data_IF_016920774054
#
_entry.id   IF_016920774054
#
_cell.length_a   1.000
_cell.length_b   1.000
_cell.length_c   1.000
_cell.angle_alpha   90.00
_cell.angle_beta   90.00
_cell.angle_gamma   90.00
#
_symmetry.space_group_name_H-M   'P 1'
#
loop_
_entity.id
_entity.type
_entity.pdbx_description
1 polymer ?
#
# COMPACT_ATOMS: atom_id res chain seq x y z
N UNK A 1 -74.34 -58.32 23.76
CA UNK A 1 -73.92 -58.77 22.62
C UNK A 1 -73.33 -57.13 22.34
N UNK A 2 -71.80 -57.30 22.77
CA UNK A 2 -71.12 -55.57 22.88
C UNK A 2 -69.95 -55.41 22.23
N UNK A 3 -70.26 -54.81 21.05
CA UNK A 3 -69.19 -54.84 19.75
C UNK A 3 -67.90 -53.34 20.36
N UNK A 4 -67.06 -53.82 20.61
CA UNK A 4 -65.88 -52.80 20.95
C UNK A 4 -65.20 -52.05 19.09
N UNK A 5 -65.04 -51.06 19.48
CA UNK A 5 -64.59 -50.13 18.29
C UNK A 5 -63.34 -50.48 18.24
N UNK A 6 -62.69 -50.63 16.54
CA UNK A 6 -61.40 -51.01 16.15
C UNK A 6 -60.19 -49.29 16.78
N UNK A 7 -59.83 -49.80 17.69
CA UNK A 7 -58.56 -48.87 17.48
C UNK A 7 -57.12 -48.61 16.56
N UNK A 8 -57.53 -48.64 15.12
CA UNK A 8 -56.30 -48.89 14.39
C UNK A 8 -55.99 -47.71 13.12
N UNK A 9 -57.00 -46.27 13.78
CA UNK A 9 -56.61 -45.20 12.47
C UNK A 9 -56.13 -43.88 13.55
N UNK A 10 -55.83 -44.19 14.78
CA UNK A 10 -54.41 -43.20 15.24
C UNK A 10 -53.20 -43.33 14.95
N UNK A 11 -52.30 -45.06 14.61
CA UNK A 11 -51.04 -45.02 14.74
C UNK A 11 -50.58 -44.49 13.50
N UNK A 12 -51.40 -44.73 12.32
CA UNK A 12 -50.75 -43.85 10.72
C UNK A 12 -51.10 -42.52 10.86
N UNK A 13 -51.09 -41.98 11.39
CA UNK A 13 -51.01 -40.33 11.81
C UNK A 13 -50.18 -39.91 12.32
N UNK A 14 -49.92 -40.59 13.62
CA UNK A 14 -48.50 -40.30 13.97
C UNK A 14 -47.25 -40.65 13.46
N UNK A 15 -47.37 -41.33 12.68
CA UNK A 15 -45.84 -42.29 11.98
C UNK A 15 -45.96 -41.26 10.90
N UNK A 16 -47.11 -40.21 10.03
CA UNK A 16 -46.33 -39.61 9.49
C UNK A 16 -46.17 -37.88 9.38
N UNK A 17 -46.86 -37.66 10.74
CA UNK A 17 -46.23 -36.36 11.42
C UNK A 17 -44.78 -36.83 12.14
N UNK A 18 -44.43 -37.45 12.42
CA UNK A 18 -43.27 -37.76 12.66
C UNK A 18 -42.35 -38.09 11.91
N UNK A 19 -42.37 -38.32 10.53
CA UNK A 19 -41.41 -38.63 9.23
C UNK A 19 -41.69 -37.06 8.84
N UNK A 20 -42.29 -36.04 8.71
CA UNK A 20 -42.75 -34.89 8.60
C UNK A 20 -41.39 -33.97 9.50
N UNK A 21 -41.74 -34.03 10.40
CA UNK A 21 -41.10 -33.05 11.22
C UNK A 21 -39.60 -33.74 11.26
N UNK A 22 -38.69 -35.27 11.35
CA UNK A 22 -37.76 -35.39 10.89
C UNK A 22 -37.38 -35.15 9.72
N UNK A 23 -37.68 -35.27 8.36
CA UNK A 23 -37.18 -34.57 7.51
C UNK A 23 -37.00 -33.09 7.35
N UNK A 24 -38.14 -32.13 8.16
CA UNK A 24 -38.14 -30.59 8.44
C UNK A 24 -36.94 -30.28 8.99
N UNK A 25 -36.59 -31.18 10.35
CA UNK A 25 -35.66 -30.88 11.03
C UNK A 25 -33.99 -31.45 10.35
N UNK A 26 -34.06 -32.09 9.34
CA UNK A 26 -32.70 -31.96 8.64
C UNK A 26 -32.27 -31.35 7.55
N UNK A 27 -33.62 -30.37 7.26
CA UNK A 27 -33.70 -29.48 6.20
C UNK A 27 -32.87 -28.08 6.85
N UNK A 28 -33.41 -28.14 8.13
CA UNK A 28 -33.08 -26.61 9.07
C UNK A 28 -31.78 -27.29 9.74
N UNK A 29 -31.12 -28.52 9.52
CA UNK A 29 -29.63 -28.57 10.33
C UNK A 29 -29.23 -28.47 9.31
N UNK A 30 -29.64 -29.21 8.27
CA UNK A 30 -28.53 -28.76 6.95
C UNK A 30 -28.37 -27.47 6.49
N UNK A 31 -29.64 -26.00 6.26
CA UNK A 31 -29.38 -25.21 6.16
C UNK A 31 -28.37 -24.07 7.55
N UNK A 32 -28.35 -24.69 8.94
CA UNK A 32 -28.04 -24.15 9.20
C UNK A 32 -26.17 -24.12 9.16
N UNK A 33 -25.94 -25.71 8.71
CA UNK A 33 -24.53 -26.11 8.52
C UNK A 33 -24.30 -25.08 6.92
N UNK A 34 -24.78 -24.84 6.27
CA UNK A 34 -24.45 -23.11 5.26
C UNK A 34 -24.10 -22.41 5.76
N UNK A 35 -25.50 -21.76 6.69
CA UNK A 35 -25.14 -20.62 7.11
C UNK A 35 -23.91 -20.45 8.28
N UNK A 36 -23.89 -21.73 9.00
CA UNK A 36 -22.23 -21.77 9.64
C UNK A 36 -20.91 -21.44 8.98
N UNK A 37 -21.03 -22.01 7.44
CA UNK A 37 -19.86 -22.52 6.63
C UNK A 37 -19.83 -20.65 6.08
N UNK A 38 -21.01 -20.11 5.59
CA UNK A 38 -21.34 -19.06 5.14
C UNK A 38 -20.52 -17.63 6.67
N UNK A 39 -20.96 -17.56 7.65
CA UNK A 39 -20.75 -16.98 8.79
C UNK A 39 -18.89 -17.09 8.69
N UNK A 40 -18.33 -18.03 8.73
CA UNK A 40 -17.21 -18.40 8.89
C UNK A 40 -16.08 -17.90 7.85
N UNK A 41 -16.67 -18.18 6.74
CA UNK A 41 -16.22 -17.48 5.12
C UNK A 41 -15.67 -16.03 5.06
N UNK A 42 -16.97 -15.08 5.32
CA UNK A 42 -17.42 -13.49 6.13
C UNK A 42 -16.21 -13.22 7.27
N UNK A 43 -16.52 -14.00 8.26
CA UNK A 43 -15.42 -13.49 8.99
C UNK A 43 -13.94 -13.56 8.56
N UNK A 44 -13.27 -14.59 7.77
CA UNK A 44 -12.24 -14.66 7.22
C UNK A 44 -11.51 -14.33 5.82
N UNK A 45 -12.69 -13.29 5.67
CA UNK A 45 -13.01 -12.34 4.48
C UNK A 45 -12.91 -11.03 5.03
N UNK A 46 -13.40 -10.48 6.35
CA UNK A 46 -13.33 -9.60 7.20
C UNK A 46 -12.42 -9.13 7.89
N UNK A 47 -11.06 -10.58 8.38
CA UNK A 47 -9.91 -10.58 9.44
C UNK A 47 -9.17 -10.04 7.66
N UNK A 48 -9.02 -10.19 6.73
CA UNK A 48 -8.00 -10.04 5.59
C UNK A 48 -8.07 -8.69 4.84
N UNK A 49 -9.52 -8.06 4.79
CA UNK A 49 -9.86 -6.62 4.82
C UNK A 49 -9.35 -5.80 5.80
N UNK A 50 -9.37 -6.03 7.17
CA UNK A 50 -9.18 -5.36 7.97
C UNK A 50 -7.40 -5.41 8.46
N UNK A 51 -6.49 -6.92 8.00
CA UNK A 51 -5.19 -7.27 8.34
C UNK A 51 -4.39 -6.30 6.86
N UNK A 52 -5.18 -5.67 5.90
CA UNK A 52 -4.70 -5.35 4.73
C UNK A 52 -5.29 -3.79 4.82
N UNK A 53 -6.04 -3.47 5.58
CA UNK A 53 -5.93 -1.98 6.65
C UNK A 53 -5.02 -1.30 7.10
N UNK A 54 -4.52 -1.92 8.36
CA UNK A 54 -3.37 -2.23 9.37
C UNK A 54 -2.21 -1.95 8.75
N UNK A 55 -1.40 -2.42 7.30
CA UNK A 55 -0.71 -2.66 6.89
C UNK A 55 -0.35 -1.32 5.94
N UNK A 56 -1.36 -0.41 6.16
CA UNK A 56 -0.86 1.28 5.29
C UNK A 56 -1.05 1.71 6.04
N UNK A 57 -1.96 1.90 7.28
CA UNK A 57 -2.08 2.86 8.26
C UNK A 57 -0.18 3.44 8.63
N UNK A 58 0.77 2.46 8.71
CA UNK A 58 1.92 3.20 9.45
C UNK A 58 2.65 3.91 8.39
N UNK A 59 2.47 3.44 7.20
CA UNK A 59 2.97 3.81 5.75
C UNK A 59 2.41 5.30 5.53
N UNK A 60 0.96 5.43 5.77
CA UNK A 60 0.05 6.31 5.25
C UNK A 60 0.52 7.90 6.17
N UNK A 61 1.31 7.40 7.73
CA UNK A 61 1.48 8.25 8.58
C UNK A 61 2.64 8.74 8.48
N UNK A 62 4.21 7.96 8.18
CA UNK A 62 5.52 8.43 7.63
C UNK A 62 5.07 9.40 6.22
N UNK A 63 4.55 9.23 5.22
CA UNK A 63 4.72 10.01 4.32
C UNK A 63 3.62 11.27 4.37
N UNK A 64 2.79 11.05 5.20
CA UNK A 64 1.86 12.57 5.84
C UNK A 64 2.89 13.34 6.52
N UNK A 65 3.43 12.94 7.61
CA UNK A 65 5.01 13.39 8.15
C UNK A 65 6.05 14.13 7.52
N UNK A 66 6.01 12.98 6.46
CA UNK A 66 7.25 13.47 5.71
C UNK A 66 7.32 14.60 4.33
N UNK A 67 5.75 14.68 3.68
CA UNK A 67 4.87 15.32 3.04
C UNK A 67 4.85 16.84 3.74
N UNK A 68 4.59 16.82 4.84
CA UNK A 68 4.22 18.05 5.67
C UNK A 68 5.71 18.80 5.68
N UNK A 69 6.19 18.29 6.04
CA UNK A 69 7.54 18.56 6.29
C UNK A 69 8.53 19.24 4.91
N UNK A 70 7.87 18.58 3.92
CA UNK A 70 8.28 19.05 2.67
C UNK A 70 7.97 20.35 2.12
N UNK A 71 6.45 20.47 2.38
CA UNK A 71 5.83 21.54 2.64
C UNK A 71 6.19 22.88 3.36
N UNK A 72 6.24 22.23 4.81
CA UNK A 72 7.48 23.70 5.79
C UNK A 72 8.48 24.27 4.95
N UNK A 73 9.35 23.13 4.14
CA UNK A 73 10.51 23.52 3.41
C UNK A 73 10.15 24.37 2.28
N UNK A 74 8.83 24.70 2.07
CA UNK A 74 8.68 25.18 0.88
C UNK A 74 8.21 24.93 -0.37
N UNK A 75 7.96 23.62 -0.58
CA UNK A 75 8.01 22.49 -1.49
C UNK A 75 6.12 22.59 -1.85
N UNK A 76 6.08 22.74 -2.94
CA UNK A 76 4.26 22.32 -3.38
C UNK A 76 4.49 20.51 -3.44
N UNK A 77 3.56 20.14 -3.34
CA UNK A 77 3.79 18.66 -2.94
C UNK A 77 2.33 18.36 -2.90
N UNK A 78 2.03 17.17 -3.32
CA UNK A 78 0.81 16.52 -3.79
C UNK A 78 1.16 15.20 -2.65
N UNK A 79 0.25 15.02 -1.70
CA UNK A 79 0.29 13.83 -0.67
C UNK A 79 -0.81 12.76 -1.18
N UNK A 80 -0.23 12.05 -1.74
CA UNK A 80 -1.06 10.42 -1.10
C UNK A 80 -0.71 9.48 -0.42
N UNK A 81 -0.94 9.09 0.70
CA UNK A 81 -0.47 8.64 2.16
C UNK A 81 -1.12 7.27 1.85
N UNK A 82 -2.31 6.62 0.98
CA UNK A 82 -2.55 5.27 0.76
C UNK A 82 -1.58 4.69 -0.27
N UNK A 83 -1.38 5.24 -1.31
CA UNK A 83 -0.65 4.76 -2.43
C UNK A 83 1.38 4.90 -1.82
N UNK A 84 1.44 5.40 -0.84
CA UNK A 84 2.89 5.80 -0.14
C UNK A 84 3.75 6.88 -0.96
N UNK A 85 3.13 7.92 -1.47
CA UNK A 85 3.16 8.95 -2.47
C UNK A 85 3.37 10.37 -2.10
N UNK A 86 4.53 11.33 -2.22
CA UNK A 86 4.75 12.16 -2.57
C UNK A 86 4.82 12.94 -4.22
N UNK A 87 4.11 13.42 -4.44
CA UNK A 87 4.53 13.77 -5.80
C UNK A 87 4.56 15.45 -5.68
N UNK A 88 5.76 16.02 -6.68
CA UNK A 88 6.16 17.17 -7.01
C UNK A 88 5.71 17.90 -8.42
N UNK A 89 5.38 18.60 -8.11
CA UNK A 89 4.60 19.26 -9.41
C UNK A 89 6.54 19.38 -10.16
N UNK A 90 6.31 19.25 -11.65
CA UNK A 90 7.60 19.06 -12.11
C UNK A 90 7.84 20.55 -12.87
N UNK A 91 6.53 21.21 -12.95
CA UNK A 91 6.13 22.63 -13.33
C UNK A 91 6.99 24.12 -12.27
N UNK A 92 6.90 23.61 -11.54
CA UNK A 92 7.71 24.19 -9.79
C UNK A 92 9.02 24.37 -9.90
N UNK A 93 9.65 22.89 -10.90
CA UNK A 93 10.99 22.36 -9.97
C UNK A 93 12.31 22.69 -11.44
N UNK A 94 11.23 22.76 -12.96
CA UNK A 94 12.11 22.65 -13.90
C UNK A 94 11.51 24.01 -14.92
N UNK A 95 12.13 24.42 -15.49
CA UNK A 95 11.77 25.18 -16.60
C UNK A 95 10.94 24.09 -17.87
N UNK A 96 9.96 23.97 -18.94
CA UNK A 96 9.40 23.64 -19.79
C UNK A 96 10.51 22.97 -20.40
N UNK A 97 10.18 21.54 -20.78
CA UNK A 97 10.94 20.78 -21.37
C UNK A 97 12.51 20.38 -20.91
N UNK A 98 12.91 20.87 -20.00
CA UNK A 98 14.06 20.63 -19.32
C UNK A 98 13.87 19.80 -18.26
N UNK A 99 15.19 19.07 -17.62
CA UNK A 99 15.04 18.70 -16.38
C UNK A 99 16.34 18.90 -15.78
N UNK A 100 17.05 20.72 -15.98
CA UNK A 100 17.80 21.38 -15.10
C UNK A 100 16.88 21.73 -13.67
N UNK A 101 17.38 21.63 -12.87
CA UNK A 101 16.38 22.59 -12.04
C UNK A 101 16.62 23.80 -11.89
N UNK A 102 16.15 24.65 -11.26
CA UNK A 102 16.32 25.82 -11.09
C UNK A 102 16.86 26.38 -9.73
N UNK A 103 17.03 27.24 -9.62
CA UNK A 103 18.18 28.04 -8.48
C UNK A 103 16.96 28.09 -6.85
N UNK A 104 15.83 28.39 -7.18
CA UNK A 104 15.01 28.02 -5.91
C UNK A 104 14.63 26.73 -5.76
N UNK A 105 14.39 26.17 -7.20
CA UNK A 105 14.06 24.46 -6.55
C UNK A 105 15.41 23.89 -5.81
N UNK A 106 16.43 23.96 -6.30
CA UNK A 106 17.69 23.55 -5.50
C UNK A 106 17.95 24.09 -4.05
N UNK A 107 17.36 25.08 -3.73
CA UNK A 107 16.88 25.84 -2.06
C UNK A 107 16.20 25.25 -1.61
N UNK A 108 14.92 24.83 -2.00
CA UNK A 108 14.26 24.46 -1.35
C UNK A 108 13.95 22.59 -1.07
N UNK A 109 14.15 21.66 -2.39
CA UNK A 109 15.02 20.66 -2.34
C UNK A 109 16.22 20.47 -1.15
N UNK A 110 17.08 21.17 -1.07
CA UNK A 110 18.13 20.87 0.01
C UNK A 110 17.76 21.19 1.26
N UNK A 111 16.43 22.13 1.68
CA UNK A 111 15.85 22.45 2.71
C UNK A 111 15.33 20.74 3.45
N UNK A 112 14.08 20.26 1.86
CA UNK A 112 13.60 18.70 2.11
C UNK A 112 14.65 17.80 2.31
N UNK A 113 15.62 18.21 1.90
CA UNK A 113 16.83 17.37 2.36
C UNK A 113 16.97 16.65 3.74
N UNK A 114 17.32 18.52 4.54
CA UNK A 114 17.38 18.39 5.63
C UNK A 114 16.37 17.76 6.39
N UNK A 115 15.00 17.83 6.11
CA UNK A 115 14.29 17.05 7.10
C UNK A 115 14.08 15.97 6.44
N UNK A 116 14.54 15.36 5.61
CA UNK A 116 14.73 13.81 5.21
C UNK A 116 15.99 13.16 6.29
N UNK A 117 17.18 13.88 6.47
CA UNK A 117 17.76 13.67 7.33
C UNK A 117 17.29 13.88 8.65
N UNK A 118 16.51 14.23 9.25
CA UNK A 118 15.69 14.23 10.42
C UNK A 118 14.61 12.86 10.53
N UNK A 119 13.99 12.83 9.83
CA UNK A 119 12.64 12.00 9.64
C UNK A 119 12.80 10.47 9.49
N UNK A 120 13.98 10.37 8.33
CA UNK A 120 14.30 8.94 7.66
C UNK A 120 14.55 7.81 9.08
N UNK A 121 15.79 8.23 9.56
CA UNK A 121 16.65 7.60 10.64
C UNK A 121 15.41 6.73 10.87
N UNK A 122 14.18 7.03 11.45
CA UNK A 122 13.23 6.54 12.32
C UNK A 122 12.62 5.26 11.82
N UNK A 123 12.89 5.17 10.17
CA UNK A 123 12.37 4.37 9.85
C UNK A 123 13.29 3.34 8.86
N UNK A 124 14.70 3.62 8.83
CA UNK A 124 15.86 3.20 8.44
C UNK A 124 16.37 2.35 8.97
N UNK A 125 16.33 1.10 8.33
CA UNK A 125 17.40 -0.47 8.73
C UNK A 125 18.48 0.27 9.61
N UNK A 126 19.55 0.55 8.21
CA UNK A 126 20.98 1.08 8.77
C UNK A 126 21.02 2.55 9.91
N UNK A 127 20.24 3.13 10.16
CA UNK A 127 20.05 3.93 10.94
C UNK A 127 19.14 3.71 12.61
N UNK A 128 19.10 2.41 12.91
CA UNK A 128 18.12 1.94 13.92
C UNK A 128 19.45 1.95 15.10
N UNK A 129 20.07 2.08 15.01
CA UNK A 129 20.91 2.36 16.39
C UNK A 129 21.09 3.79 16.61
N UNK A 130 21.00 4.50 15.66
CA UNK A 130 20.94 6.52 15.91
C UNK A 130 19.70 6.67 15.61
N UNK A 131 18.92 6.49 16.07
CA UNK A 131 17.24 6.79 16.16
C UNK A 131 17.14 7.96 17.31
N UNK A 132 16.75 9.14 16.32
CA UNK A 132 16.36 10.40 17.49
C UNK A 132 15.37 9.86 18.50
N UNK A 133 15.28 10.29 19.67
CA UNK A 133 14.64 10.23 21.37
C UNK A 133 13.30 10.44 20.33
N UNK A 134 12.89 11.24 19.33
CA UNK A 134 11.83 12.23 18.80
C UNK A 134 11.27 11.90 17.98
N UNK A 135 11.87 10.35 17.67
CA UNK A 135 10.96 9.56 16.28
C UNK A 135 9.70 9.26 16.72
N UNK A 136 8.53 9.45 15.75
CA UNK A 136 7.70 8.99 15.86
C UNK A 136 7.18 7.72 16.55
N UNK A 137 6.16 7.46 17.29
CA UNK A 137 5.90 5.81 17.76
C UNK A 137 5.59 5.17 16.85
N UNK A 138 6.79 3.98 16.80
CA UNK A 138 6.22 3.05 15.40
C UNK A 138 6.40 1.34 15.80
N UNK A 139 4.81 1.02 16.59
CA UNK A 139 4.48 0.05 17.36
C UNK A 139 4.76 -1.04 16.64
N UNK A 140 4.54 -0.88 15.04
CA UNK A 140 4.63 -1.90 14.33
C UNK A 140 5.90 -2.14 13.78
N UNK A 141 7.09 -1.23 14.19
CA UNK A 141 8.40 -1.38 13.92
C UNK A 141 8.55 -1.55 12.12
N UNK A 142 7.67 -0.25 11.21
CA UNK A 142 7.60 -0.08 10.38
C UNK A 142 9.11 0.41 9.93
N UNK A 143 9.52 0.19 8.70
CA UNK A 143 10.21 -0.03 7.87
C UNK A 143 10.26 0.22 6.31
N UNK A 144 11.60 1.24 6.25
CA UNK A 144 11.46 1.69 4.47
C UNK A 144 12.66 0.63 4.22
N UNK A 145 12.14 0.24 2.76
CA UNK A 145 13.04 -0.51 2.02
C UNK A 145 13.56 -0.10 0.74
N UNK A 146 12.60 0.64 0.11
CA UNK A 146 13.13 1.24 -0.81
C UNK A 146 12.43 2.65 -1.03
N UNK A 147 12.87 4.04 -1.29
CA UNK A 147 12.38 5.29 -1.40
C UNK A 147 12.72 5.51 -3.29
N UNK A 148 11.59 4.78 -4.10
CA UNK A 148 11.70 5.15 -5.72
C UNK A 148 11.61 6.80 -6.04
N UNK A 149 12.62 7.59 -6.50
CA UNK A 149 12.02 8.46 -6.85
C UNK A 149 11.99 8.51 -8.92
N UNK A 150 10.87 8.91 -9.17
CA UNK A 150 9.66 8.22 -10.36
C UNK A 150 9.31 9.74 -11.10
N UNK A 151 10.20 9.69 -12.16
CA UNK A 151 9.81 10.88 -13.34
C UNK A 151 8.81 10.52 -14.25
N UNK A 152 8.04 11.66 -14.59
CA UNK A 152 6.41 11.11 -14.94
C UNK A 152 6.59 12.60 -15.74
N UNK A 153 5.89 12.31 -17.42
CA UNK A 153 5.67 13.22 -18.07
C UNK A 153 4.42 13.19 -18.82
N UNK A 154 3.92 14.42 -19.13
CA UNK A 154 2.29 14.10 -20.12
C UNK A 154 3.04 13.93 -21.31
N UNK A 155 1.83 13.19 -22.15
CA UNK A 155 1.51 12.35 -23.72
C UNK A 155 1.90 13.64 -24.89
N UNK A 156 2.36 14.80 -24.53
CA UNK A 156 3.18 15.58 -25.40
C UNK A 156 4.29 15.24 -25.67
N UNK A 157 4.66 14.98 -27.49
CA UNK A 157 6.07 14.18 -27.40
C UNK A 157 6.52 15.24 -27.62
N UNK A 158 8.67 14.72 -27.50
CA UNK A 158 9.33 15.87 -27.08
C UNK A 158 9.83 15.51 -28.85
N UNK A 159 10.20 17.06 -29.14
CA UNK A 159 10.66 17.30 -30.62
C UNK A 159 12.01 17.45 -30.28
N UNK A 160 13.24 16.37 -29.98
CA UNK A 160 14.08 16.42 -29.66
C UNK A 160 15.31 15.78 -30.14
N UNK A 161 15.24 15.34 -31.28
CA UNK A 161 15.87 14.19 -32.05
C UNK A 161 15.78 12.60 -31.21
N UNK A 162 16.36 12.18 -30.77
CA UNK A 162 16.09 10.71 -29.90
C UNK A 162 16.24 10.95 -28.69
N UNK A 163 15.70 11.89 -27.83
CA UNK A 163 15.70 12.60 -26.59
C UNK A 163 13.85 11.99 -26.67
N UNK A 164 13.28 11.18 -25.29
CA UNK A 164 11.92 10.71 -25.42
C UNK A 164 11.11 11.13 -23.96
N UNK A 165 10.23 10.80 -23.98
CA UNK A 165 9.48 11.19 -22.29
C UNK A 165 9.98 10.56 -21.26
N UNK A 166 10.83 9.29 -21.81
CA UNK A 166 11.38 8.19 -21.35
C UNK A 166 12.99 8.88 -20.91
N UNK A 167 14.06 9.46 -21.79
CA UNK A 167 14.81 10.04 -21.07
C UNK A 167 14.36 11.28 -20.03
N UNK A 168 13.26 12.48 -20.31
CA UNK A 168 13.02 13.36 -19.57
C UNK A 168 12.95 12.94 -18.44
N UNK A 169 11.91 11.82 -18.26
CA UNK A 169 11.49 11.48 -16.49
C UNK A 169 12.54 11.18 -16.03
N UNK A 170 13.47 10.42 -16.69
CA UNK A 170 14.58 9.65 -15.52
C UNK A 170 15.45 11.03 -15.61
N UNK A 171 15.72 11.49 -16.03
CA UNK A 171 17.24 13.00 -15.48
C UNK A 171 16.34 13.75 -15.14
N UNK A 172 14.63 14.08 -15.16
CA UNK A 172 14.08 14.79 -13.94
C UNK A 172 14.49 14.26 -12.65
N UNK A 173 14.21 12.69 -12.73
CA UNK A 173 13.79 11.72 -11.03
C UNK A 173 15.47 12.08 -10.86
N UNK A 174 16.42 12.14 -11.65
CA UNK A 174 18.47 11.95 -11.75
C UNK A 174 18.39 13.49 -10.51
N UNK A 175 17.88 14.67 -11.33
CA UNK A 175 18.46 15.79 -10.84
C UNK A 175 17.47 16.41 -9.42
N UNK A 176 16.61 15.58 -8.86
CA UNK A 176 15.98 15.88 -7.95
C UNK A 176 16.97 15.06 -6.68
N UNK A 177 16.89 13.22 -7.26
CA UNK A 177 17.71 12.50 -6.36
C UNK A 177 19.46 12.61 -5.78
N UNK A 178 19.92 13.66 -6.53
CA UNK A 178 21.43 14.51 -6.99
C UNK A 178 21.31 15.26 -5.27
N UNK A 179 19.95 15.97 -5.27
CA UNK A 179 19.68 17.09 -4.49
C UNK A 179 19.09 16.38 -3.42
N UNK A 180 18.39 15.15 -3.59
CA UNK A 180 17.46 14.99 -1.94
C UNK A 180 18.65 13.81 -1.03
N UNK A 181 19.36 12.94 -2.01
CA UNK A 181 20.60 11.94 -1.42
C UNK A 181 21.66 12.89 -1.52
N UNK A 182 21.88 14.23 -1.44
CA UNK A 182 23.44 14.55 -1.28
C UNK A 182 24.03 14.53 0.10
N UNK A 183 24.82 14.13 0.85
CA UNK A 183 25.44 13.94 1.84
C UNK A 183 24.67 12.17 2.57
N UNK A 184 24.21 12.75 3.90
CA UNK A 184 24.07 11.05 4.70
C UNK A 184 23.10 10.54 3.99
N UNK A 185 22.09 10.94 3.19
CA UNK A 185 20.89 10.00 2.97
C UNK A 185 21.51 9.12 1.91
N UNK A 186 22.23 9.30 1.17
CA UNK A 186 23.43 8.46 0.05
C UNK A 186 23.63 7.42 0.75
N UNK A 187 23.45 7.55 2.07
CA UNK A 187 24.30 5.90 3.05
C UNK A 187 23.22 5.05 3.56
N UNK A 188 22.35 5.75 3.29
CA UNK A 188 21.07 5.20 4.00
C UNK A 188 20.83 3.18 3.37
N UNK A 189 20.82 2.39 4.17
CA UNK A 189 20.77 1.07 3.61
C UNK A 189 20.11 0.02 4.20
N UNK A 190 18.95 -0.49 3.81
CA UNK A 190 17.62 -1.39 4.44
C UNK A 190 18.32 -2.92 4.84
N UNK A 191 17.91 -3.55 5.73
CA UNK A 191 18.45 -4.83 6.00
C UNK A 191 19.25 -5.78 4.93
N UNK A 192 19.22 -6.25 4.13
CA UNK A 192 19.86 -6.53 2.79
C UNK A 192 21.31 -5.47 2.76
N UNK A 193 21.10 -4.15 3.04
CA UNK A 193 22.32 -3.49 2.69
C UNK A 193 22.41 -2.80 1.55
N UNK A 194 21.05 -2.90 0.93
CA UNK A 194 21.22 -2.33 -0.27
C UNK A 194 20.49 -0.55 -0.18
N UNK A 195 21.03 -0.17 -0.92
CA UNK A 195 21.19 1.55 -0.81
C UNK A 195 19.22 2.01 -0.91
N UNK A 196 18.75 2.47 -0.37
CA UNK A 196 17.43 2.93 -0.22
C UNK A 196 16.81 3.46 -0.88
N UNK A 197 17.13 5.06 -1.76
CA UNK A 197 16.96 5.25 -2.46
C UNK A 197 17.46 4.97 -4.17
N UNK A 198 16.66 5.21 -4.85
CA UNK A 198 16.68 4.58 -6.26
C UNK A 198 15.83 5.37 -7.50
N UNK A 199 16.33 5.53 -8.28
CA UNK A 199 15.22 6.18 -10.03
C UNK A 199 14.67 5.21 -10.75
N UNK A 200 13.63 5.83 -11.06
CA UNK A 200 13.25 5.02 -12.15
C UNK A 200 12.17 6.09 -13.36
N UNK A 201 11.65 5.97 -14.77
CA UNK A 201 11.14 6.96 -15.21
C UNK A 201 9.72 5.94 -15.54
N UNK A 202 8.55 6.64 -15.89
CA UNK A 202 7.61 6.27 -16.32
C UNK A 202 7.05 7.21 -17.44
N UNK A 203 7.47 7.82 -17.65
CA UNK A 203 7.15 8.47 -19.45
C UNK A 203 6.15 9.23 -18.81
N UNK A 204 5.14 9.13 -20.20
CA UNK A 204 3.79 9.13 -20.02
C UNK A 204 2.92 8.16 -20.12
N UNK A 205 3.64 6.84 -19.55
CA UNK A 205 2.33 5.61 -19.30
C UNK A 205 1.55 5.80 -18.14
N UNK A 206 1.56 6.50 -17.33
CA UNK A 206 1.15 6.91 -15.93
C UNK A 206 1.02 8.38 -15.83
N UNK A 207 -0.11 8.75 -17.13
CA UNK A 207 -0.76 10.04 -17.34
C UNK A 207 -2.04 10.59 -15.61
N UNK A 208 -2.02 11.60 -15.54
CA UNK A 208 -3.43 11.90 -14.26
C UNK A 208 -4.26 12.39 -15.53
N UNK A 209 -5.55 11.68 -15.42
CA UNK A 209 -6.82 12.15 -15.60
C UNK A 209 -7.84 12.80 -14.62
N UNK A 210 -8.19 13.74 -15.37
CA UNK A 210 -9.82 14.51 -14.39
C UNK A 210 -10.92 14.32 -15.35
N UNK A 211 -12.04 13.79 -14.92
CA UNK A 211 -13.29 13.61 -15.79
C UNK A 211 -12.65 12.31 -17.09
N UNK A 212 -11.92 11.90 -16.77
CA UNK A 212 -11.66 11.11 -18.13
C UNK A 212 -10.25 11.32 -19.33
N UNK A 213 -10.20 12.81 -19.33
CA UNK A 213 -8.91 13.73 -19.80
C UNK A 213 -7.67 13.89 -19.23
N UNK A 214 -6.58 13.53 -20.51
CA UNK A 214 -5.60 13.63 -19.33
C UNK A 214 -5.26 15.54 -18.57
N UNK A 215 -4.79 15.44 -17.41
CA UNK A 215 -4.33 16.47 -16.71
C UNK A 215 -2.65 16.83 -17.26
N UNK A 216 -2.69 17.13 -17.89
CA UNK A 216 -1.12 17.50 -18.52
C UNK A 216 -0.29 17.98 -17.01
N UNK A 217 -0.72 19.09 -16.54
CA UNK A 217 -0.06 19.76 -15.59
C UNK A 217 0.02 18.48 -14.40
N UNK A 218 -0.49 18.09 -13.83
CA UNK A 218 -0.64 16.96 -13.01
C UNK A 218 -0.17 15.52 -13.45
N UNK A 219 0.02 15.53 -14.89
CA UNK A 219 0.98 14.24 -15.43
C UNK A 219 2.39 14.89 -15.53
N UNK A 220 2.85 15.81 -15.47
CA UNK A 220 4.00 16.03 -15.39
C UNK A 220 5.22 16.50 -13.77
N UNK A 221 5.52 15.59 -13.57
CA UNK A 221 5.57 15.22 -12.04
C UNK A 221 6.97 14.46 -11.68
N UNK A 222 7.47 14.44 -10.60
CA UNK A 222 8.01 13.81 -9.87
C UNK A 222 7.53 13.24 -8.66
N UNK A 223 7.79 11.72 -8.68
CA UNK A 223 7.21 11.10 -7.22
C UNK A 223 7.95 10.77 -6.81
N UNK A 224 8.63 10.67 -5.20
CA UNK A 224 8.66 10.03 -4.53
C UNK A 224 7.54 8.77 -3.73
N UNK A 225 7.96 7.27 -3.76
CA UNK A 225 7.50 6.24 -3.48
C UNK A 225 8.09 5.47 -2.81
N UNK A 226 7.70 5.43 -1.41
CA UNK A 226 7.71 4.85 -0.41
C UNK A 226 7.12 3.31 -0.58
N UNK A 227 8.41 2.34 -0.33
CA UNK A 227 7.98 0.69 -0.17
C UNK A 227 8.54 0.20 1.40
N UNK A 228 7.47 -0.26 1.55
CA UNK A 228 7.76 -1.09 2.91
C UNK A 228 8.52 -2.52 2.65
N UNK A 229 9.55 -2.75 3.66
CA UNK A 229 9.96 -3.84 3.67
C UNK A 229 9.17 -4.98 4.77
N UNK A 230 8.93 -6.08 4.00
CA UNK A 230 7.73 -7.47 4.52
C UNK A 230 8.73 -8.11 5.22
N UNK A 231 8.33 -8.03 6.57
CA UNK A 231 9.01 -8.96 7.67
C UNK A 231 8.06 -9.73 7.99
N UNK A 232 8.51 -11.05 7.65
CA UNK A 232 8.21 -12.59 7.49
C UNK A 232 7.40 -12.62 9.16
N UNK A 233 8.39 -12.28 9.98
CA UNK A 233 8.50 -12.34 11.52
C UNK A 233 7.21 -11.24 12.27
N UNK A 234 6.56 -10.36 11.46
CA UNK A 234 6.04 -9.75 12.39
C UNK A 234 4.28 -10.36 12.53
N UNK A 235 3.75 -9.84 13.48
CA UNK A 235 2.27 -10.96 13.45
C UNK A 235 1.51 -11.03 12.48
N UNK A 236 1.95 -10.08 11.25
CA UNK A 236 1.25 -10.38 9.88
C UNK A 236 2.23 -11.76 9.32
N UNK A 237 3.19 -11.68 9.18
CA UNK A 237 4.28 -12.52 9.12
C UNK A 237 4.12 -14.49 9.44
N UNK A 238 3.96 -14.29 10.43
CA UNK A 238 3.54 -15.59 11.35
C UNK A 238 2.27 -15.97 10.90
N UNK A 239 1.07 -15.17 10.80
CA UNK A 239 -0.21 -15.71 10.09
C UNK A 239 0.01 -15.93 8.62
N UNK A 240 0.80 -15.44 7.62
CA UNK A 240 1.12 -15.84 6.36
C UNK A 240 1.90 -17.07 6.43
N UNK A 241 2.78 -17.05 7.55
CA UNK A 241 3.31 -18.59 7.39
C UNK A 241 2.57 -19.75 8.02
N UNK A 242 1.93 -19.61 8.75
CA UNK A 242 0.81 -20.58 9.08
C UNK A 242 -0.19 -21.06 8.47
N UNK A 243 -0.71 -20.47 7.62
CA UNK A 243 -1.88 -20.65 6.33
C UNK A 243 -0.66 -20.95 5.12
N UNK A 244 0.75 -21.04 5.20
CA UNK A 244 0.89 -21.50 4.25
C UNK A 244 1.61 -22.75 4.35
N UNK A 245 1.95 -22.87 6.10
CA UNK A 245 2.13 -24.09 6.05
C UNK A 245 1.00 -25.11 6.46
N UNK A 246 -0.05 -24.73 6.88
CA UNK A 246 -1.47 -25.88 6.33
C UNK A 246 -1.75 -25.93 5.13
N UNK A 247 -1.34 -25.19 4.33
CA UNK A 247 -2.01 -25.23 2.56
C UNK A 247 -1.33 -26.52 2.37
N UNK A 248 0.92 -26.53 2.80
CA UNK A 248 1.45 -27.54 2.35
C UNK A 248 0.87 -29.09 3.33
N UNK A 249 0.51 -28.78 4.15
CA UNK A 249 -0.37 -30.22 5.26
C UNK A 249 -1.43 -30.97 4.46
N UNK A 250 -2.19 -30.06 3.32
CA UNK A 250 -3.41 -30.25 2.87
C UNK A 250 -2.85 -31.25 1.49
N UNK A 251 -2.00 -30.51 1.42
CA UNK A 251 -1.50 -31.27 -0.63
C UNK A 251 -0.86 -32.37 -0.27
N UNK A 252 -0.32 -32.76 1.18
CA UNK A 252 0.55 -34.16 0.67
C UNK A 252 -0.61 -35.69 1.59
#
# INVERSE_FOLDING_TARGET
>A
MIILPSGRQNQHETVEEAGYLASASDLMIGLLFVFIIMVVMLSQKVDAIQKGESEKEPLASAVLIIGQKFKDAGLEVVIDPESGVIGLPADTLFSVNSAVLNEGSIKTLGKAKDSLVEILPCYIYSERKNRSPNCPTNDEDVEIETIFIEGHTDSAPLKQGNYTNWHLGLDRARAVYEVLTDGKPQSYQNERKLDVFGISSYADKRIKKNFGVEDAQASRRVELRFVLAYKPNSKQGKAAKATADLTNSITK
#
